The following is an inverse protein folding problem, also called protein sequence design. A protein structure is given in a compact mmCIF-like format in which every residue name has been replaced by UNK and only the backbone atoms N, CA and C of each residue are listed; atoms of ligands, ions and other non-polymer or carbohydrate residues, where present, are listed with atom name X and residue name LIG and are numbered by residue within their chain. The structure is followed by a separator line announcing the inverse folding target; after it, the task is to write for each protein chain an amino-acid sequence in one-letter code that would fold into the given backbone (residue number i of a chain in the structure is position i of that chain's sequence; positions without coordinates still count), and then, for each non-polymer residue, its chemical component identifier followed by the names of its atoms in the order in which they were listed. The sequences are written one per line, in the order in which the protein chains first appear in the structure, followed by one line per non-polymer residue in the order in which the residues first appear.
data_IF_206274871685
#
_entry.id   IF_206274871685
#
_cell.length_a   1.000
_cell.length_b   1.000
_cell.length_c   1.000
_cell.angle_alpha   90.00
_cell.angle_beta   90.00
_cell.angle_gamma   90.00
#
_symmetry.space_group_name_H-M   'P 1'
#
loop_
_entity.id
_entity.type
_entity.pdbx_description
1 polymer ?
2 water ?
#
# COMPACT_ATOMS: atom_id res chain seq x y z
N UNK A 9 21.68 -56.39 43.21
CA UNK A 9 22.34 -55.20 42.58
C UNK A 9 22.28 -55.26 41.05
N UNK A 10 21.83 -56.39 40.45
CA UNK A 10 21.27 -56.46 39.07
C UNK A 10 19.79 -56.06 39.14
N UNK A 11 19.12 -56.49 40.20
CA UNK A 11 17.69 -56.20 40.50
C UNK A 11 17.57 -54.82 41.16
N UNK A 12 18.68 -54.27 41.66
CA UNK A 12 18.71 -52.89 42.21
C UNK A 12 19.13 -51.91 41.10
N UNK A 13 19.82 -52.37 40.06
CA UNK A 13 20.09 -51.57 38.84
C UNK A 13 18.79 -51.36 38.06
N UNK A 14 17.94 -52.39 37.97
CA UNK A 14 16.58 -52.26 37.37
C UNK A 14 15.74 -51.28 38.21
N UNK A 15 15.83 -51.37 39.55
CA UNK A 15 15.12 -50.46 40.50
C UNK A 15 15.45 -49.00 40.17
N UNK A 16 16.75 -48.66 40.20
CA UNK A 16 17.27 -47.28 39.97
C UNK A 16 16.80 -46.79 38.59
N UNK A 17 16.87 -47.67 37.60
CA UNK A 17 16.57 -47.35 36.18
C UNK A 17 15.07 -47.06 36.03
N UNK A 18 14.19 -47.82 36.67
CA UNK A 18 12.72 -47.57 36.61
C UNK A 18 12.42 -46.20 37.22
N UNK A 19 13.31 -45.68 38.07
CA UNK A 19 13.22 -44.34 38.71
C UNK A 19 13.75 -43.25 37.75
N UNK A 20 14.79 -43.58 36.96
CA UNK A 20 15.34 -42.69 35.91
C UNK A 20 14.25 -42.41 34.85
N UNK A 21 13.59 -43.45 34.34
CA UNK A 21 12.52 -43.33 33.30
C UNK A 21 11.33 -42.55 33.87
N UNK A 22 11.02 -42.72 35.16
CA UNK A 22 9.98 -41.91 35.84
C UNK A 22 10.46 -40.45 35.88
N UNK A 23 11.72 -40.23 36.27
CA UNK A 23 12.36 -38.89 36.34
C UNK A 23 12.25 -38.24 34.96
N UNK A 24 12.82 -38.90 33.95
CA UNK A 24 13.01 -38.41 32.57
C UNK A 24 11.66 -38.12 31.91
N UNK A 25 10.60 -38.86 32.26
CA UNK A 25 9.27 -38.64 31.62
C UNK A 25 8.62 -37.39 32.25
N UNK A 26 8.94 -37.08 33.52
CA UNK A 26 8.51 -35.84 34.24
C UNK A 26 9.18 -34.61 33.60
N UNK A 27 10.49 -34.69 33.41
CA UNK A 27 11.33 -33.71 32.68
C UNK A 27 10.69 -33.43 31.30
N UNK A 28 10.55 -34.47 30.49
CA UNK A 28 9.95 -34.38 29.13
C UNK A 28 8.59 -33.67 29.16
N UNK A 29 7.79 -33.91 30.21
CA UNK A 29 6.45 -33.29 30.41
C UNK A 29 6.56 -31.76 30.50
N UNK A 30 7.57 -31.27 31.21
CA UNK A 30 7.84 -29.81 31.40
C UNK A 30 8.46 -29.24 30.12
N UNK A 31 9.51 -29.86 29.62
CA UNK A 31 10.12 -29.56 28.31
C UNK A 31 9.01 -29.31 27.26
N UNK A 32 7.93 -30.09 27.27
CA UNK A 32 6.82 -29.94 26.28
C UNK A 32 5.92 -28.78 26.69
N UNK A 33 5.79 -28.49 27.99
CA UNK A 33 5.18 -27.21 28.45
C UNK A 33 5.94 -26.04 27.82
N UNK A 34 7.27 -25.98 27.96
CA UNK A 34 8.09 -24.81 27.53
C UNK A 34 7.90 -24.62 26.03
N UNK A 35 7.88 -25.74 25.29
CA UNK A 35 7.72 -25.76 23.82
C UNK A 35 6.41 -25.09 23.44
N UNK A 36 5.29 -25.51 24.04
CA UNK A 36 3.94 -24.94 23.80
C UNK A 36 3.96 -23.43 24.09
N UNK A 37 4.62 -23.03 25.18
CA UNK A 37 4.80 -21.63 25.62
C UNK A 37 5.47 -20.81 24.51
N UNK A 38 6.48 -21.35 23.83
CA UNK A 38 7.22 -20.62 22.77
C UNK A 38 6.37 -20.62 21.49
N UNK A 39 5.67 -21.72 21.19
CA UNK A 39 4.85 -21.87 19.95
C UNK A 39 3.70 -20.86 19.97
N UNK A 40 2.90 -20.92 21.03
CA UNK A 40 1.77 -20.00 21.29
C UNK A 40 2.28 -18.57 21.20
N UNK A 41 3.41 -18.28 21.83
CA UNK A 41 3.94 -16.89 21.87
C UNK A 41 4.15 -16.41 20.43
N UNK A 42 4.76 -17.24 19.58
CA UNK A 42 4.99 -16.99 18.14
C UNK A 42 3.65 -16.82 17.44
N UNK A 43 2.71 -17.76 17.62
CA UNK A 43 1.39 -17.65 16.97
C UNK A 43 0.73 -16.32 17.39
N UNK A 44 0.78 -15.95 18.67
CA UNK A 44 0.06 -14.73 19.13
C UNK A 44 0.79 -13.49 18.59
N UNK A 45 2.12 -13.52 18.50
CA UNK A 45 2.94 -12.37 18.02
C UNK A 45 2.72 -12.20 16.51
N UNK A 46 2.51 -13.31 15.80
CA UNK A 46 2.23 -13.35 14.35
C UNK A 46 0.90 -12.63 14.06
N UNK A 47 -0.15 -12.81 14.85
CA UNK A 47 -1.44 -12.12 14.54
C UNK A 47 -1.33 -10.68 15.05
N UNK A 48 -0.74 -10.44 16.21
CA UNK A 48 -0.52 -9.05 16.66
C UNK A 48 0.17 -8.27 15.53
N UNK A 49 1.20 -8.83 14.87
CA UNK A 49 2.13 -8.07 14.00
C UNK A 49 1.80 -8.20 12.52
N UNK A 50 1.64 -9.41 11.95
CA UNK A 50 1.17 -9.55 10.54
C UNK A 50 -0.20 -8.89 10.37
N UNK A 51 -1.00 -8.81 11.45
CA UNK A 51 -2.33 -8.14 11.47
C UNK A 51 -2.12 -6.63 11.45
N UNK A 52 -1.42 -6.10 12.45
CA UNK A 52 -1.10 -4.64 12.56
C UNK A 52 -0.71 -4.10 11.18
N UNK A 53 0.19 -4.80 10.49
CA UNK A 53 0.67 -4.37 9.15
C UNK A 53 -0.53 -4.19 8.24
N UNK A 54 -1.45 -5.16 8.22
CA UNK A 54 -2.66 -5.16 7.35
C UNK A 54 -3.52 -3.91 7.60
N UNK A 55 -3.76 -3.52 8.86
CA UNK A 55 -4.46 -2.25 9.17
C UNK A 55 -3.86 -1.10 8.33
N UNK A 56 -2.63 -0.68 8.65
CA UNK A 56 -1.93 0.44 7.98
C UNK A 56 -2.09 0.31 6.47
N UNK A 57 -1.78 -0.88 5.93
CA UNK A 57 -1.88 -1.19 4.48
C UNK A 57 -3.23 -0.69 3.98
N UNK A 58 -4.30 -1.03 4.70
CA UNK A 58 -5.69 -0.64 4.37
C UNK A 58 -5.95 0.84 4.71
N UNK A 59 -5.36 1.39 5.78
CA UNK A 59 -5.46 2.85 6.09
C UNK A 59 -4.86 3.65 4.92
N UNK A 60 -3.76 3.16 4.35
CA UNK A 60 -3.10 3.78 3.17
C UNK A 60 -4.08 3.72 2.00
N UNK A 61 -4.70 2.57 1.79
CA UNK A 61 -5.69 2.36 0.71
C UNK A 61 -6.76 3.46 0.79
N UNK A 62 -7.33 3.69 1.98
CA UNK A 62 -8.36 4.75 2.19
C UNK A 62 -7.87 6.05 1.53
N UNK A 63 -6.68 6.50 1.91
CA UNK A 63 -6.13 7.83 1.53
C UNK A 63 -5.87 7.84 0.01
N UNK A 64 -5.36 6.74 -0.56
CA UNK A 64 -5.13 6.59 -2.03
C UNK A 64 -6.44 6.88 -2.79
N UNK A 65 -7.57 6.38 -2.31
CA UNK A 65 -8.90 6.55 -2.98
C UNK A 65 -9.48 7.92 -2.62
N UNK A 66 -9.02 8.54 -1.53
CA UNK A 66 -9.43 9.90 -1.09
C UNK A 66 -8.63 10.96 -1.86
N UNK A 67 -7.54 10.58 -2.53
CA UNK A 67 -6.72 11.48 -3.38
C UNK A 67 -6.86 11.10 -4.86
N UNK A 68 -7.93 10.38 -5.22
CA UNK A 68 -8.35 10.17 -6.63
C UNK A 68 -9.06 11.46 -7.11
N UNK A 69 -8.38 12.23 -7.97
CA UNK A 69 -8.87 13.51 -8.56
C UNK A 69 -9.06 13.37 -10.08
N UNK A 70 -9.08 12.12 -10.57
CA UNK A 70 -9.27 11.79 -12.00
C UNK A 70 -10.49 12.53 -12.54
N UNK A 71 -11.57 12.67 -11.74
CA UNK A 71 -12.85 13.27 -12.20
C UNK A 71 -12.70 14.80 -12.32
N UNK A 72 -12.12 15.44 -11.30
CA UNK A 72 -11.84 16.91 -11.28
C UNK A 72 -10.88 17.27 -12.42
N UNK A 73 -9.86 16.44 -12.65
CA UNK A 73 -8.82 16.71 -13.68
C UNK A 73 -9.39 16.45 -15.07
N UNK A 74 -10.19 15.39 -15.25
CA UNK A 74 -10.89 15.16 -16.55
C UNK A 74 -11.71 16.41 -16.86
N UNK A 75 -12.41 16.93 -15.85
CA UNK A 75 -13.40 18.02 -16.02
C UNK A 75 -12.68 19.32 -16.39
N UNK A 76 -11.71 19.76 -15.59
CA UNK A 76 -10.85 20.94 -15.89
C UNK A 76 -10.44 20.85 -17.36
N UNK A 77 -9.83 19.72 -17.73
CA UNK A 77 -9.40 19.40 -19.10
C UNK A 77 -10.50 19.67 -20.10
N UNK A 78 -11.72 19.22 -19.80
CA UNK A 78 -12.86 19.29 -20.75
C UNK A 78 -13.36 20.74 -20.84
N UNK A 79 -13.44 21.46 -19.72
CA UNK A 79 -13.87 22.88 -19.65
C UNK A 79 -12.91 23.76 -20.44
N UNK A 80 -11.61 23.50 -20.33
CA UNK A 80 -10.54 24.17 -21.13
C UNK A 80 -10.71 23.91 -22.62
N UNK A 81 -11.30 22.79 -23.02
CA UNK A 81 -11.44 22.42 -24.45
C UNK A 81 -12.69 23.09 -25.00
N UNK A 82 -13.68 23.36 -24.14
CA UNK A 82 -14.91 24.13 -24.50
C UNK A 82 -14.53 25.58 -24.80
N UNK A 83 -13.86 26.24 -23.86
CA UNK A 83 -13.31 27.61 -24.09
C UNK A 83 -12.55 27.61 -25.42
N UNK A 84 -11.50 26.81 -25.56
CA UNK A 84 -10.64 26.73 -26.76
C UNK A 84 -11.50 26.51 -28.00
N UNK A 85 -12.65 25.85 -27.87
CA UNK A 85 -13.64 25.67 -28.97
C UNK A 85 -14.21 27.05 -29.31
N UNK A 86 -14.82 27.72 -28.31
CA UNK A 86 -15.59 28.98 -28.47
C UNK A 86 -14.69 30.12 -28.97
N UNK A 87 -13.37 29.92 -28.99
CA UNK A 87 -12.36 30.83 -29.61
C UNK A 87 -12.69 31.04 -31.09
N UNK A 88 -13.10 29.98 -31.79
CA UNK A 88 -13.40 30.01 -33.23
C UNK A 88 -14.48 31.06 -33.47
N UNK A 89 -15.71 30.89 -32.93
CA UNK A 89 -16.80 31.84 -33.16
C UNK A 89 -16.48 33.26 -32.66
N UNK A 90 -15.89 33.36 -31.46
CA UNK A 90 -15.50 34.66 -30.83
C UNK A 90 -14.72 35.51 -31.85
N UNK A 91 -13.56 35.03 -32.31
CA UNK A 91 -12.69 35.76 -33.29
C UNK A 91 -13.52 36.12 -34.53
N UNK A 92 -14.41 35.23 -34.97
CA UNK A 92 -15.26 35.43 -36.16
C UNK A 92 -16.17 36.64 -35.90
N UNK A 93 -16.88 36.65 -34.76
CA UNK A 93 -17.88 37.70 -34.43
C UNK A 93 -17.19 39.04 -34.25
N UNK A 94 -15.95 39.05 -33.76
CA UNK A 94 -15.17 40.28 -33.53
C UNK A 94 -14.76 40.85 -34.89
N UNK A 95 -14.21 40.02 -35.77
CA UNK A 95 -13.69 40.42 -37.10
C UNK A 95 -14.81 41.10 -37.92
N UNK A 96 -16.06 40.63 -37.78
CA UNK A 96 -17.23 41.21 -38.50
C UNK A 96 -17.57 42.56 -37.88
N UNK A 97 -17.29 42.77 -36.59
CA UNK A 97 -17.59 44.07 -35.94
C UNK A 97 -16.54 45.10 -36.34
N UNK A 98 -15.30 44.67 -36.53
CA UNK A 98 -14.16 45.57 -36.88
C UNK A 98 -14.47 46.29 -38.20
N UNK A 99 -14.82 45.54 -39.24
CA UNK A 99 -15.15 46.14 -40.56
C UNK A 99 -16.41 47.00 -40.39
N UNK A 100 -17.39 46.55 -39.61
CA UNK A 100 -18.65 47.35 -39.44
C UNK A 100 -18.30 48.71 -38.84
N UNK A 101 -17.53 48.70 -37.75
CA UNK A 101 -17.12 49.92 -37.01
C UNK A 101 -16.17 50.73 -37.88
N UNK A 102 -15.29 50.09 -38.65
CA UNK A 102 -14.37 50.80 -39.58
C UNK A 102 -15.20 51.58 -40.62
N UNK A 103 -16.39 51.07 -40.97
CA UNK A 103 -17.26 51.68 -42.01
C UNK A 103 -17.96 52.93 -41.49
N UNK A 104 -18.47 52.90 -40.26
CA UNK A 104 -19.17 54.04 -39.59
C UNK A 104 -18.15 55.15 -39.33
N UNK A 105 -16.93 54.77 -38.97
CA UNK A 105 -15.84 55.69 -38.58
C UNK A 105 -15.32 56.44 -39.82
N UNK A 106 -15.42 55.82 -41.01
CA UNK A 106 -15.09 56.45 -42.31
C UNK A 106 -16.25 57.21 -42.93
N UNK A 107 -17.46 57.04 -42.41
CA UNK A 107 -18.71 57.64 -42.94
C UNK A 107 -19.52 58.24 -41.78
N UNK A 108 -18.86 59.00 -40.90
CA UNK A 108 -19.44 59.56 -39.64
C UNK A 108 -20.16 60.88 -39.97
N UNK B 8 29.49 -61.89 29.67
CA UNK B 8 28.04 -61.78 29.28
C UNK B 8 27.15 -61.77 30.53
N UNK B 9 27.59 -61.13 31.61
CA UNK B 9 26.89 -61.05 32.93
C UNK B 9 25.51 -60.41 32.75
N UNK B 10 24.64 -60.48 33.78
CA UNK B 10 23.33 -59.79 33.83
C UNK B 10 23.54 -58.35 34.35
N UNK B 11 24.25 -58.21 35.48
CA UNK B 11 24.55 -56.89 36.11
C UNK B 11 25.38 -56.03 35.14
N UNK B 12 26.09 -56.64 34.19
CA UNK B 12 26.87 -55.88 33.17
C UNK B 12 25.96 -55.50 32.00
N UNK B 13 24.96 -56.34 31.68
CA UNK B 13 24.07 -56.16 30.49
C UNK B 13 22.93 -55.21 30.81
N UNK B 14 22.47 -55.16 32.06
CA UNK B 14 21.50 -54.12 32.53
C UNK B 14 22.19 -52.76 32.47
N UNK B 15 23.48 -52.71 32.81
CA UNK B 15 24.29 -51.46 32.83
C UNK B 15 24.44 -50.91 31.41
N UNK B 16 24.61 -51.79 30.41
CA UNK B 16 24.68 -51.40 28.97
C UNK B 16 23.39 -50.70 28.56
N UNK B 17 22.25 -51.37 28.78
CA UNK B 17 20.89 -50.82 28.55
C UNK B 17 20.72 -49.52 29.34
N UNK B 18 21.29 -49.44 30.55
CA UNK B 18 21.19 -48.23 31.41
C UNK B 18 21.82 -47.04 30.68
N UNK B 19 22.92 -47.26 29.96
CA UNK B 19 23.69 -46.18 29.30
C UNK B 19 23.08 -45.89 27.91
N UNK B 20 22.52 -46.89 27.25
CA UNK B 20 21.72 -46.71 26.00
C UNK B 20 20.61 -45.68 26.28
N UNK B 21 19.82 -45.94 27.33
CA UNK B 21 18.66 -45.11 27.77
C UNK B 21 19.16 -43.74 28.22
N UNK B 22 20.26 -43.69 28.98
CA UNK B 22 20.84 -42.44 29.50
C UNK B 22 21.22 -41.54 28.30
N UNK B 23 21.92 -42.12 27.31
CA UNK B 23 22.28 -41.48 26.02
C UNK B 23 21.01 -40.94 25.34
N UNK B 24 20.08 -41.82 25.01
CA UNK B 24 18.83 -41.50 24.28
C UNK B 24 18.08 -40.36 24.99
N UNK B 25 18.08 -40.34 26.33
CA UNK B 25 17.47 -39.27 27.16
C UNK B 25 18.23 -37.96 26.98
N UNK B 26 19.58 -38.01 26.99
CA UNK B 26 20.44 -36.84 26.73
C UNK B 26 20.14 -36.31 25.31
N UNK B 27 20.06 -37.20 24.31
CA UNK B 27 19.77 -36.85 22.90
C UNK B 27 18.44 -36.09 22.81
N UNK B 28 17.38 -36.62 23.40
CA UNK B 28 16.00 -36.06 23.29
C UNK B 28 15.94 -34.67 23.93
N UNK B 29 16.57 -34.51 25.08
CA UNK B 29 16.69 -33.19 25.75
C UNK B 29 17.26 -32.18 24.75
N UNK B 30 18.44 -32.47 24.18
CA UNK B 30 19.13 -31.58 23.18
C UNK B 30 18.14 -31.23 22.06
N UNK B 31 17.51 -32.24 21.47
CA UNK B 31 16.49 -32.12 20.40
C UNK B 31 15.45 -31.06 20.82
N UNK B 32 15.04 -31.08 22.08
CA UNK B 32 14.01 -30.19 22.66
C UNK B 32 14.58 -28.77 22.73
N UNK B 33 15.83 -28.61 23.21
CA UNK B 33 16.49 -27.29 23.33
C UNK B 33 16.78 -26.72 21.94
N UNK B 34 17.09 -27.58 20.95
CA UNK B 34 17.31 -27.18 19.54
C UNK B 34 15.99 -26.57 19.00
N UNK B 35 14.88 -27.26 19.23
CA UNK B 35 13.53 -26.86 18.79
C UNK B 35 13.14 -25.53 19.44
N UNK B 36 13.42 -25.38 20.72
CA UNK B 36 13.09 -24.15 21.49
C UNK B 36 13.84 -22.98 20.85
N UNK B 37 15.14 -23.18 20.56
CA UNK B 37 16.02 -22.15 19.96
C UNK B 37 15.52 -21.77 18.56
N UNK B 38 15.13 -22.75 17.73
CA UNK B 38 14.70 -22.50 16.33
C UNK B 38 13.40 -21.71 16.36
N UNK B 39 12.45 -22.06 17.23
CA UNK B 39 11.16 -21.31 17.44
C UNK B 39 11.46 -19.87 17.86
N UNK B 40 12.35 -19.64 18.82
CA UNK B 40 12.72 -18.28 19.28
C UNK B 40 13.39 -17.49 18.16
N UNK B 41 14.25 -18.15 17.38
CA UNK B 41 15.01 -17.50 16.28
C UNK B 41 13.98 -16.98 15.27
N UNK B 42 13.07 -17.86 14.82
CA UNK B 42 12.00 -17.56 13.85
C UNK B 42 11.19 -16.36 14.35
N UNK B 43 10.84 -16.31 15.63
CA UNK B 43 9.99 -15.24 16.19
C UNK B 43 10.77 -13.93 16.22
N UNK B 44 12.03 -13.93 16.63
CA UNK B 44 12.93 -12.73 16.63
C UNK B 44 13.09 -12.21 15.20
N UNK B 45 13.23 -13.09 14.22
CA UNK B 45 13.52 -12.69 12.84
C UNK B 45 12.26 -12.06 12.26
N UNK B 46 11.14 -12.73 12.46
CA UNK B 46 9.80 -12.27 12.03
C UNK B 46 9.55 -10.86 12.59
N UNK B 47 9.88 -10.63 13.86
CA UNK B 47 9.63 -9.32 14.53
C UNK B 47 10.56 -8.28 13.90
N UNK B 48 11.86 -8.52 13.88
CA UNK B 48 12.84 -7.64 13.19
C UNK B 48 12.27 -7.23 11.84
N UNK B 49 11.86 -8.19 11.01
CA UNK B 49 11.54 -7.96 9.58
C UNK B 49 10.17 -7.25 9.46
N UNK B 50 9.21 -7.54 10.34
CA UNK B 50 7.91 -6.81 10.36
C UNK B 50 8.09 -5.38 10.89
N UNK B 51 8.94 -5.14 11.89
CA UNK B 51 9.12 -3.78 12.45
C UNK B 51 9.63 -2.89 11.30
N UNK B 52 10.54 -3.40 10.46
CA UNK B 52 11.09 -2.68 9.28
C UNK B 52 9.99 -2.32 8.28
N UNK B 53 9.27 -3.33 7.80
CA UNK B 53 8.09 -3.14 6.91
C UNK B 53 7.10 -2.13 7.54
N UNK B 54 6.90 -2.22 8.86
CA UNK B 54 5.91 -1.42 9.60
C UNK B 54 6.33 0.05 9.57
N UNK B 55 7.62 0.30 9.69
CA UNK B 55 8.22 1.65 9.59
C UNK B 55 8.02 2.16 8.17
N UNK B 56 8.46 1.41 7.17
CA UNK B 56 8.32 1.79 5.74
C UNK B 56 6.90 2.27 5.46
N UNK B 57 5.89 1.57 6.02
CA UNK B 57 4.46 1.80 5.71
C UNK B 57 4.01 3.11 6.36
N UNK B 58 4.60 3.53 7.48
CA UNK B 58 4.29 4.83 8.12
C UNK B 58 4.83 5.97 7.24
N UNK B 59 5.94 5.73 6.56
CA UNK B 59 6.58 6.79 5.76
C UNK B 59 5.90 6.78 4.38
N UNK B 60 5.14 5.73 4.03
CA UNK B 60 4.23 5.75 2.86
C UNK B 60 3.00 6.60 3.21
N UNK B 61 2.45 6.44 4.41
CA UNK B 61 1.28 7.23 4.89
C UNK B 61 1.55 8.73 4.76
N UNK B 62 2.66 9.24 5.28
CA UNK B 62 3.04 10.67 5.12
C UNK B 62 3.28 10.96 3.64
N UNK B 63 4.27 10.32 3.04
CA UNK B 63 4.80 10.64 1.68
C UNK B 63 3.65 10.83 0.69
N UNK B 64 2.59 10.04 0.80
CA UNK B 64 1.49 10.07 -0.18
C UNK B 64 0.72 11.40 -0.10
N UNK B 65 0.92 12.21 0.94
CA UNK B 65 0.24 13.54 1.05
C UNK B 65 0.80 14.52 0.01
N UNK B 66 2.02 14.29 -0.50
CA UNK B 66 2.61 14.98 -1.68
C UNK B 66 1.57 15.01 -2.81
N UNK B 67 0.67 14.03 -2.85
CA UNK B 67 -0.28 13.84 -3.98
C UNK B 67 -1.62 14.52 -3.67
N UNK B 68 -1.69 15.30 -2.58
CA UNK B 68 -2.80 16.26 -2.30
C UNK B 68 -2.66 17.48 -3.24
N UNK B 69 -3.70 17.73 -4.03
CA UNK B 69 -3.85 18.90 -4.93
C UNK B 69 -5.26 19.50 -4.80
N UNK B 70 -6.02 19.07 -3.79
CA UNK B 70 -7.44 19.46 -3.56
C UNK B 70 -7.62 20.96 -3.82
N UNK B 71 -6.71 21.77 -3.26
CA UNK B 71 -6.81 23.25 -3.15
C UNK B 71 -6.44 23.88 -4.50
N UNK B 72 -5.22 23.63 -4.99
CA UNK B 72 -4.80 23.97 -6.37
C UNK B 72 -5.94 23.66 -7.34
N UNK B 73 -6.66 22.56 -7.12
CA UNK B 73 -7.67 22.07 -8.10
C UNK B 73 -8.98 22.85 -7.97
N UNK B 74 -9.39 23.22 -6.75
CA UNK B 74 -10.62 24.05 -6.57
C UNK B 74 -10.38 25.43 -7.19
N UNK B 75 -9.23 26.04 -6.92
CA UNK B 75 -8.86 27.40 -7.37
C UNK B 75 -8.90 27.44 -8.91
N UNK B 76 -8.40 26.39 -9.57
CA UNK B 76 -8.38 26.28 -11.05
C UNK B 76 -9.81 26.15 -11.60
N UNK B 77 -10.67 25.37 -10.95
CA UNK B 77 -12.07 25.19 -11.37
C UNK B 77 -12.80 26.53 -11.41
N UNK B 78 -12.48 27.40 -10.45
CA UNK B 78 -13.10 28.74 -10.24
C UNK B 78 -12.52 29.74 -11.26
N UNK B 79 -11.19 29.84 -11.35
CA UNK B 79 -10.52 30.67 -12.38
C UNK B 79 -11.03 30.29 -13.76
N UNK B 80 -11.36 29.02 -14.00
CA UNK B 80 -11.87 28.57 -15.32
C UNK B 80 -13.29 29.12 -15.56
N UNK B 81 -14.10 29.27 -14.51
CA UNK B 81 -15.41 29.95 -14.57
C UNK B 81 -15.18 31.45 -14.86
N UNK B 82 -14.31 32.10 -14.10
CA UNK B 82 -13.92 33.52 -14.37
C UNK B 82 -13.57 33.66 -15.86
N UNK B 83 -12.72 32.81 -16.43
CA UNK B 83 -12.35 32.91 -17.86
C UNK B 83 -13.61 32.80 -18.73
N UNK B 84 -14.54 31.92 -18.37
CA UNK B 84 -15.74 31.62 -19.20
C UNK B 84 -16.61 32.89 -19.26
N UNK B 85 -16.82 33.57 -18.13
CA UNK B 85 -17.59 34.85 -18.04
C UNK B 85 -16.84 36.00 -18.76
N UNK B 86 -15.53 35.91 -18.87
CA UNK B 86 -14.64 36.91 -19.51
C UNK B 86 -14.71 36.86 -21.04
N UNK B 87 -15.35 35.86 -21.67
CA UNK B 87 -15.25 35.69 -23.14
C UNK B 87 -16.59 35.94 -23.85
N UNK B 88 -17.43 34.92 -24.05
CA UNK B 88 -18.65 35.03 -24.88
C UNK B 88 -19.59 36.12 -24.30
N UNK B 89 -19.83 36.19 -22.97
CA UNK B 89 -20.78 37.20 -22.43
C UNK B 89 -20.38 38.65 -22.74
N UNK B 90 -19.07 38.93 -22.75
CA UNK B 90 -18.44 40.25 -23.02
C UNK B 90 -18.63 40.60 -24.51
N UNK B 91 -18.14 39.73 -25.40
CA UNK B 91 -18.26 39.89 -26.88
C UNK B 91 -19.73 40.18 -27.23
N UNK B 92 -20.66 39.40 -26.67
CA UNK B 92 -22.09 39.57 -26.97
C UNK B 92 -22.52 40.98 -26.60
N UNK B 93 -22.07 41.53 -25.47
CA UNK B 93 -22.50 42.91 -25.09
C UNK B 93 -21.88 43.90 -26.08
N UNK B 94 -20.68 43.60 -26.57
CA UNK B 94 -19.93 44.47 -27.55
C UNK B 94 -20.71 44.50 -28.86
N UNK B 95 -21.03 43.34 -29.40
CA UNK B 95 -21.85 43.15 -30.63
C UNK B 95 -23.17 43.92 -30.46
N UNK B 96 -23.82 43.76 -29.31
CA UNK B 96 -25.02 44.59 -29.03
C UNK B 96 -24.67 46.06 -29.16
N UNK B 97 -23.64 46.50 -28.43
CA UNK B 97 -23.21 47.92 -28.37
C UNK B 97 -23.02 48.44 -29.80
N UNK B 98 -22.31 47.69 -30.65
CA UNK B 98 -22.03 48.09 -32.06
C UNK B 98 -23.37 48.17 -32.82
N UNK B 99 -24.29 47.27 -32.52
CA UNK B 99 -25.66 47.31 -33.07
C UNK B 99 -26.34 48.62 -32.67
N UNK B 100 -26.22 49.05 -31.41
CA UNK B 100 -26.90 50.27 -30.89
C UNK B 100 -26.26 51.51 -31.52
N UNK B 101 -24.93 51.58 -31.59
CA UNK B 101 -24.23 52.71 -32.27
C UNK B 101 -24.73 52.78 -33.73
N UNK B 102 -24.60 51.67 -34.47
CA UNK B 102 -25.02 51.57 -35.90
C UNK B 102 -26.39 52.23 -36.09
N UNK B 103 -27.38 51.90 -35.27
CA UNK B 103 -28.73 52.52 -35.38
C UNK B 103 -28.64 54.03 -35.12
N UNK B 104 -27.96 54.45 -34.05
CA UNK B 104 -27.84 55.90 -33.69
C UNK B 104 -27.33 56.70 -34.91
N UNK B 105 -26.44 56.15 -35.72
CA UNK B 105 -25.92 56.80 -36.95
C UNK B 105 -26.90 56.63 -38.14
N UNK B 106 -28.03 55.96 -37.97
CA UNK B 106 -29.11 55.90 -38.98
C UNK B 106 -30.10 57.03 -38.76
N UNK C 7 8.85 -68.52 26.83
CA UNK C 7 10.28 -68.81 26.44
C UNK C 7 11.09 -67.51 26.52
N UNK C 8 11.09 -66.85 27.69
CA UNK C 8 11.63 -65.48 27.89
C UNK C 8 12.60 -65.47 29.10
N UNK C 9 13.89 -65.69 28.86
CA UNK C 9 14.99 -65.44 29.84
C UNK C 9 15.03 -63.94 30.14
N UNK C 10 15.28 -63.55 31.40
CA UNK C 10 15.43 -62.13 31.81
C UNK C 10 16.52 -61.49 30.93
N UNK C 11 17.72 -62.08 30.91
CA UNK C 11 18.87 -61.65 30.07
C UNK C 11 18.44 -61.47 28.60
N UNK C 12 17.63 -62.39 28.06
CA UNK C 12 17.13 -62.37 26.65
C UNK C 12 16.13 -61.24 26.40
N UNK C 13 15.31 -60.87 27.39
CA UNK C 13 14.30 -59.78 27.26
C UNK C 13 15.03 -58.43 27.23
N UNK C 14 15.99 -58.24 28.13
CA UNK C 14 16.93 -57.09 28.14
C UNK C 14 17.53 -56.92 26.73
N UNK C 15 18.25 -57.91 26.22
CA UNK C 15 18.94 -57.83 24.90
C UNK C 15 17.94 -57.43 23.81
N UNK C 16 16.70 -57.92 23.90
CA UNK C 16 15.62 -57.65 22.91
C UNK C 16 15.19 -56.19 23.03
N UNK C 17 15.10 -55.71 24.27
CA UNK C 17 14.78 -54.31 24.64
C UNK C 17 15.85 -53.37 24.07
N UNK C 18 17.13 -53.77 24.08
CA UNK C 18 18.25 -52.92 23.60
C UNK C 18 18.19 -52.76 22.07
N UNK C 19 17.91 -53.82 21.31
CA UNK C 19 17.77 -53.73 19.84
C UNK C 19 16.53 -52.89 19.51
N UNK C 20 15.43 -53.10 20.24
CA UNK C 20 14.19 -52.29 20.19
C UNK C 20 14.52 -50.79 20.36
N UNK C 21 15.06 -50.41 21.53
CA UNK C 21 15.42 -49.01 21.88
C UNK C 21 16.33 -48.43 20.79
N UNK C 22 17.29 -49.21 20.30
CA UNK C 22 18.28 -48.75 19.29
C UNK C 22 17.54 -48.33 18.01
N UNK C 23 16.56 -49.11 17.55
CA UNK C 23 15.80 -48.81 16.30
C UNK C 23 14.88 -47.60 16.53
N UNK C 24 14.45 -47.36 17.78
CA UNK C 24 13.58 -46.22 18.18
C UNK C 24 14.41 -44.92 18.28
N UNK C 25 15.65 -44.99 18.77
CA UNK C 25 16.55 -43.81 18.91
C UNK C 25 17.02 -43.36 17.53
N UNK C 26 17.24 -44.29 16.59
CA UNK C 26 17.59 -43.92 15.19
C UNK C 26 16.41 -43.20 14.55
N UNK C 27 15.20 -43.75 14.66
CA UNK C 27 13.99 -43.23 13.97
C UNK C 27 13.57 -41.91 14.61
N UNK C 28 13.68 -41.78 15.93
CA UNK C 28 13.44 -40.55 16.71
C UNK C 28 14.35 -39.43 16.17
N UNK C 29 15.63 -39.74 15.92
CA UNK C 29 16.65 -38.85 15.30
C UNK C 29 16.12 -38.26 13.97
N UNK C 30 15.77 -39.11 12.99
CA UNK C 30 15.28 -38.67 11.64
C UNK C 30 14.05 -37.78 11.80
N UNK C 31 13.12 -38.19 12.66
CA UNK C 31 11.82 -37.51 12.89
C UNK C 31 12.06 -36.09 13.39
N UNK C 32 13.06 -35.91 14.27
CA UNK C 32 13.38 -34.63 14.92
C UNK C 32 14.09 -33.72 13.91
N UNK C 33 14.99 -34.27 13.09
CA UNK C 33 15.69 -33.51 12.04
C UNK C 33 14.65 -32.89 11.08
N UNK C 34 13.59 -33.64 10.76
CA UNK C 34 12.47 -33.16 9.90
C UNK C 34 11.71 -32.04 10.63
N UNK C 35 11.48 -32.12 11.94
CA UNK C 35 10.74 -31.06 12.68
C UNK C 35 11.62 -29.80 12.74
N UNK C 36 12.92 -30.02 12.93
CA UNK C 36 13.94 -28.96 12.86
C UNK C 36 13.87 -28.26 11.50
N UNK C 37 13.90 -29.02 10.42
CA UNK C 37 14.07 -28.43 9.07
C UNK C 37 12.72 -27.86 8.59
N UNK C 38 11.62 -28.34 9.16
CA UNK C 38 10.29 -27.70 8.95
C UNK C 38 10.40 -26.23 9.37
N UNK C 39 11.01 -25.93 10.52
CA UNK C 39 11.15 -24.53 11.03
C UNK C 39 12.13 -23.73 10.17
N UNK C 40 13.20 -24.33 9.70
CA UNK C 40 14.16 -23.67 8.77
C UNK C 40 13.45 -23.32 7.47
N UNK C 41 12.68 -24.24 6.92
CA UNK C 41 11.93 -24.02 5.66
C UNK C 41 10.90 -22.89 5.81
N UNK C 42 10.16 -22.84 6.93
CA UNK C 42 9.14 -21.78 7.18
C UNK C 42 9.85 -20.44 7.41
N UNK C 43 10.92 -20.41 8.20
CA UNK C 43 11.68 -19.16 8.43
C UNK C 43 12.08 -18.60 7.07
N UNK C 44 12.70 -19.43 6.23
CA UNK C 44 13.18 -18.99 4.89
C UNK C 44 11.99 -18.43 4.11
N UNK C 45 10.91 -19.20 4.05
CA UNK C 45 9.70 -18.79 3.31
C UNK C 45 9.29 -17.41 3.79
N UNK C 46 9.20 -17.23 5.10
CA UNK C 46 8.84 -15.93 5.71
C UNK C 46 9.90 -14.89 5.34
N UNK C 47 11.18 -15.21 5.47
CA UNK C 47 12.23 -14.19 5.20
C UNK C 47 12.05 -13.68 3.76
N UNK C 48 11.93 -14.61 2.81
CA UNK C 48 11.88 -14.30 1.34
C UNK C 48 10.71 -13.37 1.04
N UNK C 49 9.54 -13.73 1.53
CA UNK C 49 8.25 -13.03 1.27
C UNK C 49 8.27 -11.65 1.94
N UNK C 50 8.82 -11.54 3.14
CA UNK C 50 8.94 -10.21 3.80
C UNK C 50 9.95 -9.36 3.03
N UNK C 51 11.03 -9.94 2.51
CA UNK C 51 12.03 -9.25 1.68
C UNK C 51 11.30 -8.67 0.45
N UNK C 52 10.59 -9.51 -0.28
CA UNK C 52 9.79 -9.08 -1.46
C UNK C 52 8.85 -7.94 -1.02
N UNK C 53 8.10 -8.10 0.07
CA UNK C 53 7.17 -7.04 0.51
C UNK C 53 7.96 -5.74 0.62
N UNK C 54 9.08 -5.78 1.33
CA UNK C 54 9.91 -4.59 1.67
C UNK C 54 10.29 -3.87 0.38
N UNK C 55 10.78 -4.61 -0.62
CA UNK C 55 11.19 -4.10 -1.94
C UNK C 55 10.05 -3.32 -2.59
N UNK C 56 8.89 -3.96 -2.78
CA UNK C 56 7.70 -3.30 -3.35
C UNK C 56 7.42 -2.03 -2.56
N UNK C 57 7.41 -2.09 -1.23
CA UNK C 57 7.20 -0.89 -0.38
C UNK C 57 8.15 0.23 -0.81
N UNK C 58 9.42 -0.05 -1.05
CA UNK C 58 10.42 0.96 -1.48
C UNK C 58 10.09 1.43 -2.89
N UNK C 59 9.71 0.49 -3.77
CA UNK C 59 9.35 0.77 -5.19
C UNK C 59 8.06 1.60 -5.25
N UNK C 60 7.21 1.48 -4.24
CA UNK C 60 5.96 2.28 -4.12
C UNK C 60 6.33 3.70 -3.72
N UNK C 61 7.27 3.84 -2.77
CA UNK C 61 7.79 5.12 -2.23
C UNK C 61 8.42 5.93 -3.36
N UNK C 62 9.25 5.28 -4.18
CA UNK C 62 9.87 5.90 -5.39
C UNK C 62 8.76 6.35 -6.37
N UNK C 63 7.67 5.60 -6.47
CA UNK C 63 6.59 5.85 -7.47
C UNK C 63 5.80 7.09 -7.04
N UNK C 64 5.52 7.23 -5.74
CA UNK C 64 4.86 8.43 -5.16
C UNK C 64 5.70 9.67 -5.49
N UNK C 65 7.03 9.55 -5.49
CA UNK C 65 7.93 10.68 -5.80
C UNK C 65 7.89 10.98 -7.31
N UNK C 66 7.68 9.96 -8.16
CA UNK C 66 7.50 10.11 -9.65
C UNK C 66 6.09 10.62 -10.01
N UNK C 67 5.16 10.72 -9.05
CA UNK C 67 3.74 11.12 -9.30
C UNK C 67 3.39 12.44 -8.61
N UNK C 68 4.37 13.20 -8.11
CA UNK C 68 4.15 14.55 -7.53
C UNK C 68 4.18 15.62 -8.65
N UNK C 69 3.02 15.95 -9.22
CA UNK C 69 2.85 17.05 -10.22
C UNK C 69 2.29 18.30 -9.52
N UNK C 70 2.55 18.44 -8.21
CA UNK C 70 2.09 19.57 -7.36
C UNK C 70 2.55 20.90 -7.98
N UNK C 71 3.83 21.02 -8.35
CA UNK C 71 4.42 22.24 -8.98
C UNK C 71 3.71 22.52 -10.30
N UNK C 72 3.68 21.51 -11.18
CA UNK C 72 3.12 21.54 -12.55
C UNK C 72 1.66 22.01 -12.52
N UNK C 73 0.94 21.71 -11.43
CA UNK C 73 -0.47 22.13 -11.19
C UNK C 73 -0.49 23.58 -10.70
N UNK C 74 0.36 23.94 -9.73
CA UNK C 74 0.44 25.31 -9.20
C UNK C 74 0.71 26.29 -10.35
N UNK C 75 1.51 25.86 -11.33
CA UNK C 75 1.93 26.65 -12.52
C UNK C 75 0.69 26.97 -13.36
N UNK C 76 -0.07 25.94 -13.73
CA UNK C 76 -1.35 26.04 -14.49
C UNK C 76 -2.33 26.91 -13.71
N UNK C 77 -2.53 26.62 -12.43
CA UNK C 77 -3.20 27.53 -11.47
C UNK C 77 -2.80 28.98 -11.67
N UNK C 78 -1.48 29.28 -11.76
CA UNK C 78 -0.91 30.66 -11.81
C UNK C 78 -1.08 31.23 -13.22
N UNK C 79 -0.54 30.56 -14.24
CA UNK C 79 -0.68 30.94 -15.67
C UNK C 79 -2.12 31.39 -15.94
N UNK C 80 -3.10 30.65 -15.41
CA UNK C 80 -4.55 30.88 -15.61
C UNK C 80 -5.00 32.14 -14.86
N UNK C 81 -4.49 32.37 -13.65
CA UNK C 81 -4.73 33.64 -12.91
C UNK C 81 -4.23 34.82 -13.76
N UNK C 82 -3.09 34.62 -14.44
CA UNK C 82 -2.38 35.67 -15.21
C UNK C 82 -3.25 36.02 -16.42
N UNK C 83 -3.69 34.99 -17.17
CA UNK C 83 -4.59 35.14 -18.35
C UNK C 83 -5.89 35.85 -17.95
N UNK C 84 -6.47 35.52 -16.80
CA UNK C 84 -7.71 36.18 -16.32
C UNK C 84 -7.41 37.66 -15.99
N UNK C 85 -6.29 37.95 -15.30
CA UNK C 85 -5.95 39.34 -14.90
C UNK C 85 -5.76 40.17 -16.17
N UNK C 86 -5.16 39.56 -17.21
CA UNK C 86 -4.86 40.16 -18.53
C UNK C 86 -6.15 40.63 -19.24
N UNK C 87 -7.32 40.17 -18.77
CA UNK C 87 -8.63 40.40 -19.42
C UNK C 87 -9.47 41.46 -18.69
N UNK C 88 -9.16 41.78 -17.44
CA UNK C 88 -9.93 42.76 -16.64
C UNK C 88 -9.89 44.14 -17.31
N UNK C 89 -8.75 44.65 -17.82
CA UNK C 89 -8.72 45.99 -18.42
C UNK C 89 -9.73 46.15 -19.57
N UNK C 90 -9.76 45.21 -20.51
CA UNK C 90 -10.69 45.27 -21.68
C UNK C 90 -12.15 45.14 -21.16
N UNK C 91 -12.41 44.30 -20.16
CA UNK C 91 -13.78 44.09 -19.60
C UNK C 91 -14.27 45.40 -18.97
N UNK C 92 -13.43 46.07 -18.22
CA UNK C 92 -13.75 47.41 -17.66
C UNK C 92 -14.15 48.37 -18.78
N UNK C 93 -13.32 48.48 -19.82
CA UNK C 93 -13.50 49.43 -20.96
C UNK C 93 -14.88 49.24 -21.59
N UNK C 94 -15.18 47.99 -22.01
CA UNK C 94 -16.46 47.54 -22.61
C UNK C 94 -17.56 47.93 -21.64
N UNK C 95 -17.32 47.58 -20.39
CA UNK C 95 -18.28 47.78 -19.28
C UNK C 95 -18.72 49.25 -19.22
N UNK C 96 -17.75 50.15 -19.23
CA UNK C 96 -18.02 51.62 -19.23
C UNK C 96 -18.68 52.04 -20.53
N UNK C 97 -18.23 51.53 -21.70
CA UNK C 97 -18.74 51.99 -23.02
C UNK C 97 -20.20 51.57 -23.15
N UNK C 98 -20.51 50.35 -22.72
CA UNK C 98 -21.90 49.79 -22.68
C UNK C 98 -22.77 50.70 -21.82
N UNK C 99 -22.33 51.12 -20.63
CA UNK C 99 -23.17 52.00 -19.77
C UNK C 99 -23.55 53.24 -20.57
N UNK C 100 -22.56 53.86 -21.22
CA UNK C 100 -22.71 55.12 -21.97
C UNK C 100 -23.63 54.92 -23.18
N UNK C 101 -23.36 53.90 -23.99
CA UNK C 101 -24.17 53.64 -25.22
C UNK C 101 -25.62 53.33 -24.84
N UNK C 102 -25.88 52.50 -23.83
CA UNK C 102 -27.27 52.09 -23.45
C UNK C 102 -28.08 53.32 -23.04
N UNK C 103 -27.48 54.29 -22.36
CA UNK C 103 -28.18 55.51 -21.88
C UNK C 103 -28.60 56.33 -23.11
N UNK C 104 -27.70 56.52 -24.05
CA UNK C 104 -27.97 57.35 -25.26
C UNK C 104 -29.04 56.66 -26.10
N UNK C 105 -28.90 55.35 -26.34
CA UNK C 105 -29.85 54.50 -27.10
C UNK C 105 -31.26 54.54 -26.46
N UNK C 106 -31.35 54.53 -25.11
CA UNK C 106 -32.62 54.55 -24.36
C UNK C 106 -33.37 55.87 -24.47
N UNK C 107 -32.70 56.96 -24.87
CA UNK C 107 -33.30 58.29 -25.18
C UNK C 107 -33.69 58.36 -26.66
N UNK D 9 10.58 -62.75 40.31
CA UNK D 9 10.97 -61.35 40.64
C UNK D 9 12.40 -61.06 40.18
N UNK D 10 12.79 -61.60 39.02
CA UNK D 10 13.87 -61.08 38.14
C UNK D 10 13.25 -60.81 36.77
N UNK D 11 12.79 -61.88 36.10
CA UNK D 11 12.03 -61.83 34.82
C UNK D 11 10.78 -60.96 34.99
N UNK D 12 10.09 -61.01 36.15
CA UNK D 12 8.85 -60.22 36.41
C UNK D 12 9.17 -58.74 36.63
N UNK D 13 10.43 -58.40 36.88
CA UNK D 13 10.89 -56.98 37.01
C UNK D 13 11.17 -56.42 35.62
N UNK D 14 12.00 -57.11 34.84
CA UNK D 14 12.27 -56.78 33.41
C UNK D 14 10.93 -56.53 32.70
N UNK D 15 9.97 -57.46 32.85
CA UNK D 15 8.64 -57.43 32.15
C UNK D 15 7.87 -56.17 32.59
N UNK D 16 8.10 -55.70 33.82
CA UNK D 16 7.51 -54.47 34.41
C UNK D 16 8.21 -53.24 33.82
N UNK D 17 9.54 -53.21 33.88
CA UNK D 17 10.39 -52.18 33.23
C UNK D 17 9.96 -52.01 31.77
N UNK D 18 9.96 -53.11 31.00
CA UNK D 18 9.51 -53.12 29.58
C UNK D 18 8.17 -52.38 29.45
N UNK D 19 7.23 -52.61 30.37
CA UNK D 19 5.89 -51.96 30.35
C UNK D 19 6.05 -50.46 30.60
N UNK D 20 6.95 -50.04 31.49
CA UNK D 20 7.23 -48.61 31.78
C UNK D 20 7.79 -47.94 30.52
N UNK D 21 8.68 -48.64 29.82
CA UNK D 21 9.32 -48.13 28.57
C UNK D 21 8.26 -48.03 27.48
N UNK D 22 7.41 -49.05 27.34
CA UNK D 22 6.33 -49.05 26.33
C UNK D 22 5.43 -47.83 26.54
N UNK D 23 5.00 -47.53 27.78
CA UNK D 23 4.06 -46.40 28.04
C UNK D 23 4.81 -45.08 27.82
N UNK D 24 6.09 -44.99 28.19
CA UNK D 24 6.95 -43.82 27.93
C UNK D 24 7.11 -43.61 26.42
N UNK D 25 7.43 -44.67 25.66
CA UNK D 25 7.64 -44.59 24.19
C UNK D 25 6.37 -44.07 23.52
N UNK D 26 5.22 -44.60 23.92
CA UNK D 26 3.95 -44.34 23.19
C UNK D 26 3.50 -42.91 23.53
N UNK D 27 3.74 -42.45 24.76
CA UNK D 27 3.44 -41.06 25.19
C UNK D 27 4.24 -40.08 24.32
N UNK D 28 5.52 -40.37 24.10
CA UNK D 28 6.45 -39.58 23.25
C UNK D 28 5.93 -39.56 21.82
N UNK D 29 5.52 -40.71 21.29
CA UNK D 29 5.01 -40.84 19.89
C UNK D 29 3.87 -39.85 19.73
N UNK D 30 2.99 -39.76 20.72
CA UNK D 30 1.80 -38.88 20.68
C UNK D 30 2.26 -37.43 20.78
N UNK D 31 3.10 -37.09 21.75
CA UNK D 31 3.63 -35.70 21.87
C UNK D 31 4.19 -35.25 20.51
N UNK D 32 4.91 -36.12 19.80
CA UNK D 32 5.45 -35.81 18.46
C UNK D 32 4.31 -35.52 17.49
N UNK D 33 3.26 -36.33 17.51
CA UNK D 33 2.12 -36.14 16.58
C UNK D 33 1.45 -34.80 16.92
N UNK D 34 1.30 -34.48 18.20
CA UNK D 34 0.67 -33.21 18.69
C UNK D 34 1.52 -32.04 18.19
N UNK D 35 2.84 -32.09 18.40
CA UNK D 35 3.79 -31.08 17.85
C UNK D 35 3.66 -31.00 16.33
N UNK D 36 3.70 -32.12 15.62
CA UNK D 36 3.62 -32.10 14.12
C UNK D 36 2.36 -31.33 13.70
N UNK D 37 1.31 -31.45 14.50
CA UNK D 37 -0.04 -30.92 14.22
C UNK D 37 -0.02 -29.40 14.43
N UNK D 38 0.55 -28.90 15.53
CA UNK D 38 0.69 -27.43 15.78
C UNK D 38 1.61 -26.79 14.74
N UNK D 39 2.62 -27.53 14.29
CA UNK D 39 3.57 -27.04 13.29
C UNK D 39 2.82 -26.83 11.97
N UNK D 40 1.95 -27.78 11.59
CA UNK D 40 1.12 -27.71 10.35
C UNK D 40 0.18 -26.51 10.45
N UNK D 41 -0.45 -26.32 11.61
CA UNK D 41 -1.28 -25.12 11.88
C UNK D 41 -0.42 -23.87 11.71
N UNK D 42 0.79 -23.84 12.27
CA UNK D 42 1.71 -22.68 12.17
C UNK D 42 2.06 -22.43 10.71
N UNK D 43 2.50 -23.46 9.99
CA UNK D 43 2.90 -23.39 8.56
C UNK D 43 1.76 -22.77 7.74
N UNK D 44 0.54 -23.21 8.00
CA UNK D 44 -0.64 -22.85 7.16
C UNK D 44 -1.05 -21.41 7.52
N UNK D 45 -0.97 -21.04 8.79
CA UNK D 45 -1.37 -19.67 9.19
C UNK D 45 -0.36 -18.67 8.64
N UNK D 46 0.93 -18.95 8.77
CA UNK D 46 2.02 -18.05 8.36
C UNK D 46 1.86 -17.78 6.87
N UNK D 47 1.74 -18.84 6.08
CA UNK D 47 1.67 -18.75 4.59
C UNK D 47 0.40 -17.97 4.20
N UNK D 48 -0.72 -18.22 4.86
CA UNK D 48 -2.02 -17.60 4.52
C UNK D 48 -1.88 -16.10 4.77
N UNK D 49 -1.29 -15.72 5.92
CA UNK D 49 -1.05 -14.30 6.29
C UNK D 49 -0.07 -13.65 5.33
N UNK D 50 0.94 -14.36 4.84
CA UNK D 50 1.94 -13.70 3.98
C UNK D 50 1.31 -13.51 2.59
N UNK D 51 0.37 -14.38 2.21
CA UNK D 51 -0.22 -14.36 0.86
C UNK D 51 -1.20 -13.19 0.78
N UNK D 52 -1.88 -12.91 1.89
CA UNK D 52 -2.76 -11.73 2.14
C UNK D 52 -1.99 -10.42 1.99
N UNK D 53 -0.88 -10.27 2.73
CA UNK D 53 -0.03 -9.06 2.64
C UNK D 53 0.43 -8.86 1.18
N UNK D 54 0.81 -9.93 0.50
CA UNK D 54 1.32 -9.87 -0.88
C UNK D 54 0.18 -9.51 -1.83
N UNK D 55 -1.02 -10.01 -1.54
CA UNK D 55 -2.26 -9.69 -2.29
C UNK D 55 -2.53 -8.19 -2.13
N UNK D 56 -2.62 -7.73 -0.89
CA UNK D 56 -3.03 -6.35 -0.52
C UNK D 56 -1.99 -5.34 -1.05
N UNK D 57 -0.70 -5.70 -1.08
CA UNK D 57 0.39 -4.82 -1.59
C UNK D 57 0.19 -4.64 -3.10
N UNK D 58 -0.05 -5.71 -3.85
CA UNK D 58 -0.15 -5.64 -5.34
C UNK D 58 -1.44 -4.93 -5.75
N UNK D 59 -2.43 -4.86 -4.85
CA UNK D 59 -3.67 -4.07 -5.03
C UNK D 59 -3.34 -2.58 -4.77
N UNK D 60 -2.49 -2.30 -3.78
CA UNK D 60 -1.86 -0.97 -3.52
C UNK D 60 -1.12 -0.47 -4.77
N UNK D 61 -0.26 -1.30 -5.38
CA UNK D 61 0.58 -0.94 -6.56
C UNK D 61 -0.32 -0.45 -7.69
N UNK D 62 -1.53 -1.02 -7.80
CA UNK D 62 -2.51 -0.71 -8.88
C UNK D 62 -3.30 0.57 -8.54
N UNK D 63 -3.94 0.67 -7.36
CA UNK D 63 -4.72 1.86 -6.95
C UNK D 63 -3.89 3.14 -7.07
N UNK D 64 -2.60 3.09 -6.76
CA UNK D 64 -1.71 4.28 -6.74
C UNK D 64 -1.48 4.75 -8.17
N UNK D 65 -1.51 3.83 -9.15
CA UNK D 65 -1.35 4.16 -10.58
C UNK D 65 -2.52 5.06 -11.03
N UNK D 66 -3.69 4.97 -10.38
CA UNK D 66 -4.84 5.88 -10.66
C UNK D 66 -4.46 7.34 -10.36
N UNK D 67 -3.41 7.61 -9.58
CA UNK D 67 -2.99 9.00 -9.25
C UNK D 67 -1.88 9.47 -10.20
N UNK D 68 -1.74 8.80 -11.35
CA UNK D 68 -0.82 9.22 -12.46
C UNK D 68 -1.62 10.04 -13.49
N UNK D 69 -1.68 11.35 -13.28
CA UNK D 69 -2.43 12.29 -14.14
C UNK D 69 -1.52 12.92 -15.19
N UNK D 70 -0.22 12.59 -15.19
CA UNK D 70 0.83 13.25 -16.01
C UNK D 70 0.29 13.55 -17.41
N UNK D 71 -0.31 12.54 -18.06
CA UNK D 71 -0.82 12.63 -19.46
C UNK D 71 -1.82 13.78 -19.57
N UNK D 72 -2.88 13.74 -18.77
CA UNK D 72 -3.90 14.82 -18.57
C UNK D 72 -3.24 16.19 -18.38
N UNK D 73 -2.40 16.33 -17.35
CA UNK D 73 -1.83 17.64 -16.88
C UNK D 73 -0.94 18.26 -17.98
N UNK D 74 -0.27 17.45 -18.80
CA UNK D 74 0.46 17.97 -20.00
C UNK D 74 -0.55 18.58 -20.98
N UNK D 75 -1.64 17.87 -21.29
CA UNK D 75 -2.70 18.31 -22.23
C UNK D 75 -3.35 19.60 -21.71
N UNK D 76 -3.59 19.71 -20.41
CA UNK D 76 -4.16 20.93 -19.78
C UNK D 76 -3.17 22.08 -19.98
N UNK D 77 -1.94 21.93 -19.50
CA UNK D 77 -0.85 22.90 -19.72
C UNK D 77 -0.73 23.30 -21.19
N UNK D 78 -0.91 22.34 -22.12
CA UNK D 78 -0.83 22.55 -23.60
C UNK D 78 -2.00 23.40 -24.09
N UNK D 79 -3.22 23.00 -23.74
CA UNK D 79 -4.47 23.65 -24.21
C UNK D 79 -4.57 25.08 -23.66
N UNK D 80 -4.07 25.31 -22.44
CA UNK D 80 -4.04 26.67 -21.84
C UNK D 80 -3.11 27.55 -22.70
N UNK D 81 -1.84 27.18 -22.86
CA UNK D 81 -0.85 27.99 -23.62
C UNK D 81 -1.44 28.42 -24.96
N UNK D 82 -2.11 27.51 -25.68
CA UNK D 82 -2.80 27.81 -26.96
C UNK D 82 -3.71 29.02 -26.72
N UNK D 83 -4.72 28.81 -25.89
CA UNK D 83 -5.75 29.81 -25.51
C UNK D 83 -5.07 31.15 -25.21
N UNK D 84 -4.08 31.16 -24.31
CA UNK D 84 -3.37 32.36 -23.83
C UNK D 84 -2.71 33.09 -25.01
N UNK D 85 -2.06 32.34 -25.91
CA UNK D 85 -1.42 32.88 -27.14
C UNK D 85 -2.51 33.33 -28.12
N UNK D 86 -3.55 32.51 -28.30
CA UNK D 86 -4.67 32.74 -29.25
C UNK D 86 -5.56 33.91 -28.81
N UNK D 87 -5.48 34.34 -27.54
CA UNK D 87 -6.34 35.42 -26.98
C UNK D 87 -5.64 36.78 -27.06
N UNK D 88 -4.31 36.83 -27.04
CA UNK D 88 -3.50 38.08 -27.05
C UNK D 88 -3.98 39.01 -28.17
N UNK D 89 -4.19 38.52 -29.41
CA UNK D 89 -4.69 39.38 -30.49
C UNK D 89 -6.15 39.80 -30.26
N UNK D 90 -6.96 38.94 -29.63
CA UNK D 90 -8.43 39.15 -29.45
C UNK D 90 -8.66 40.28 -28.44
N UNK D 91 -7.81 40.39 -27.42
CA UNK D 91 -7.79 41.53 -26.46
C UNK D 91 -7.44 42.82 -27.23
N UNK D 92 -6.24 42.88 -27.79
CA UNK D 92 -5.80 43.97 -28.70
C UNK D 92 -6.95 44.40 -29.63
N UNK D 93 -7.51 43.47 -30.42
CA UNK D 93 -8.48 43.83 -31.49
C UNK D 93 -9.72 44.48 -30.86
N UNK D 94 -10.27 43.90 -29.81
CA UNK D 94 -11.48 44.43 -29.13
C UNK D 94 -11.15 45.77 -28.45
N UNK D 95 -9.92 45.97 -27.97
CA UNK D 95 -9.52 47.26 -27.36
C UNK D 95 -9.52 48.40 -28.39
N UNK D 96 -8.96 48.19 -29.59
CA UNK D 96 -8.94 49.22 -30.67
C UNK D 96 -10.38 49.47 -31.13
N UNK D 97 -11.13 48.40 -31.33
CA UNK D 97 -12.51 48.52 -31.83
C UNK D 97 -13.36 49.29 -30.81
N UNK D 98 -13.16 49.10 -29.50
CA UNK D 98 -14.03 49.74 -28.47
C UNK D 98 -13.68 51.23 -28.37
N UNK D 99 -12.41 51.57 -28.56
CA UNK D 99 -11.93 52.97 -28.68
C UNK D 99 -12.63 53.64 -29.87
N UNK D 100 -12.72 52.99 -31.03
CA UNK D 100 -13.42 53.57 -32.20
C UNK D 100 -14.91 53.75 -31.88
N UNK D 101 -15.50 52.84 -31.13
CA UNK D 101 -16.94 52.97 -30.75
C UNK D 101 -17.07 54.19 -29.85
N UNK D 102 -16.16 54.34 -28.91
CA UNK D 102 -16.05 55.59 -28.10
C UNK D 102 -16.11 56.82 -29.02
N UNK D 103 -15.20 56.95 -29.99
CA UNK D 103 -15.10 58.18 -30.83
C UNK D 103 -16.41 58.42 -31.57
N UNK D 104 -17.09 57.35 -31.98
CA UNK D 104 -18.41 57.41 -32.67
C UNK D 104 -19.48 57.78 -31.65
N UNK D 105 -19.40 57.27 -30.42
CA UNK D 105 -20.43 57.53 -29.37
C UNK D 105 -20.45 59.02 -29.01
N UNK D 106 -19.28 59.64 -28.88
CA UNK D 106 -19.13 61.07 -28.54
C UNK D 106 -19.97 61.96 -29.44
N UNK D 107 -19.78 61.85 -30.77
CA UNK D 107 -20.50 62.63 -31.82
C UNK D 107 -22.01 62.32 -31.72
N UNK D 108 -22.39 61.06 -31.65
CA UNK D 108 -23.81 60.70 -31.55
C UNK D 108 -24.37 61.33 -30.27
N UNK D 109 -23.59 61.40 -29.18
CA UNK D 109 -24.06 61.87 -27.87
C UNK D 109 -24.28 63.39 -27.85
N UNK D 110 -23.52 64.22 -28.57
CA UNK D 110 -23.75 65.70 -28.58
C UNK D 110 -24.88 66.01 -29.56
N UNK D 111 -24.87 65.40 -30.75
CA UNK D 111 -25.85 65.66 -31.83
C UNK D 111 -27.22 65.05 -31.51
#
# INVERSE_FOLDING_TARGET
GAMGRETLSSEELVKQLMEEIKTATEDRKIDQEVLQMRLSHLEQRMVEDLESLSTLQSELLEKIELLDYSSSIKQIGENLKVLDRSLKPVITTVSLMVEKVDLLYGKAAVGVSNA
GAMGRETLSSEELVKQLMEEIKTATEDRKIDQEVLQMRLSHLEQRMVEDLESLSTLQSELLEKIELLDYSSSIKQIGENLKVLDRSLKPVITTVSLMVEKVDLLYGKAAVGVSNA
GAMGRETLSSEELVKQLMEEIKTATEDRKIDQEVLQMRLSHLEQRMVEDLESLSTLQSELLEKIELLDYSSSIKQIGENLKVLDRSLKPVITTVSLMVEKVDLLYGKAAVGVSNA
GAMGRETLSSEELVKQLMEEIKTATEDRKIDQEVLQMRLSHLEQRMVEDLESLSTLQSELLEKIELLDYSSSIKQIGENLKVLDRSLKPVITTVSLMVEKVDLLYGKAAVGVSNA
#
